data_IF_310881518426
#
_entry.id   IF_310881518426
#
_cell.length_a   1.000
_cell.length_b   1.000
_cell.length_c   1.000
_cell.angle_alpha   90.00
_cell.angle_beta   90.00
_cell.angle_gamma   90.00
#
_symmetry.space_group_name_H-M   'P 1'
#
loop_
_entity.id
_entity.type
_entity.pdbx_description
1 polymer ?
#
# COMPACT_ATOMS: atom_id res chain seq x y z
N UNK A 1 22.04 -0.94 -4.48
CA UNK A 1 20.62 -1.46 -3.69
C UNK A 1 20.41 -2.56 -2.75
N UNK A 2 19.44 -2.40 -1.68
CA UNK A 2 19.39 -3.55 -0.84
C UNK A 2 18.22 -4.07 -1.19
N UNK A 3 17.82 -5.22 -0.67
CA UNK A 3 16.60 -5.38 -1.35
C UNK A 3 16.12 -6.74 0.00
N UNK A 4 15.04 -7.04 0.39
CA UNK A 4 14.14 -7.92 1.09
C UNK A 4 13.90 -9.30 0.36
N UNK A 5 14.45 -10.00 0.47
CA UNK A 5 14.25 -11.45 -0.62
C UNK A 5 13.81 -12.20 0.30
N UNK A 6 12.76 -13.21 0.19
CA UNK A 6 12.23 -14.41 0.96
C UNK A 6 12.51 -15.67 0.59
N UNK A 7 13.27 -16.40 1.22
CA UNK A 7 14.54 -17.73 0.31
C UNK A 7 13.65 -18.93 0.48
N UNK A 8 12.79 -18.80 1.63
CA UNK A 8 11.62 -20.11 1.62
C UNK A 8 10.48 -19.39 2.60
N UNK A 9 9.48 -20.14 3.19
CA UNK A 9 8.70 -19.70 4.05
C UNK A 9 9.64 -19.86 5.74
N UNK A 10 8.97 -18.50 6.47
CA UNK A 10 9.87 -18.08 7.72
C UNK A 10 11.22 -17.58 7.38
N UNK A 11 11.92 -17.12 5.93
CA UNK A 11 13.29 -17.45 6.15
C UNK A 11 13.28 -15.76 5.02
N UNK A 12 13.79 -14.59 5.57
CA UNK A 12 13.83 -13.34 5.13
C UNK A 12 15.19 -12.50 5.13
N UNK A 13 16.01 -12.72 3.56
CA UNK A 13 16.94 -12.31 3.67
C UNK A 13 17.59 -11.10 3.17
N UNK A 14 18.28 -9.94 3.47
CA UNK A 14 18.59 -8.58 2.80
C UNK A 14 20.30 -8.84 1.80
N UNK A 15 19.72 -9.36 0.84
CA UNK A 15 20.52 -9.04 -0.86
C UNK A 15 21.25 -7.93 -1.04
N UNK A 16 21.82 -7.81 -1.48
CA UNK A 16 22.66 -6.36 -2.40
C UNK A 16 23.05 -7.19 -3.68
N UNK A 17 22.43 -5.86 -4.13
CA UNK A 17 21.90 -6.56 -5.97
C UNK A 17 22.83 -4.76 -6.73
N UNK A 18 23.19 -4.70 -7.70
CA UNK A 18 23.47 -3.72 -8.77
C UNK A 18 22.52 -2.92 -9.41
N UNK A 19 21.88 -2.13 -9.67
CA UNK A 19 21.03 -1.61 -10.07
C UNK A 19 21.62 -0.87 -11.85
N UNK A 20 21.38 -0.92 -12.60
CA UNK A 20 22.07 -0.37 -13.63
C UNK A 20 22.30 0.59 -13.54
N UNK A 21 23.22 1.24 -14.22
CA UNK A 21 24.11 2.25 -14.11
C UNK A 21 23.33 3.42 -14.65
N UNK A 22 22.67 3.32 -15.73
CA UNK A 22 22.30 3.92 -17.07
C UNK A 22 20.95 3.94 -17.11
N UNK A 23 19.89 4.69 -16.94
CA UNK A 23 18.73 4.76 -17.17
C UNK A 23 17.70 4.73 -18.65
N UNK A 24 16.68 4.30 -18.87
CA UNK A 24 16.48 4.02 -20.40
C UNK A 24 15.51 5.94 -20.33
N UNK A 25 15.40 6.36 -21.76
CA UNK A 25 14.68 7.41 -21.49
C UNK A 25 13.73 7.35 -21.18
N UNK A 26 12.36 6.64 -20.83
CA UNK A 26 11.26 6.29 -19.99
C UNK A 26 11.46 6.42 -18.33
N UNK A 27 12.97 6.01 -18.02
CA UNK A 27 12.55 5.44 -16.94
C UNK A 27 12.98 6.36 -15.71
N UNK A 28 12.55 6.53 -14.21
CA UNK A 28 12.94 7.00 -13.15
C UNK A 28 13.99 6.41 -12.37
N UNK A 29 14.86 6.79 -11.31
CA UNK A 29 15.40 6.20 -10.41
C UNK A 29 14.99 6.81 -8.93
N UNK A 30 14.82 6.23 -8.25
CA UNK A 30 14.27 6.64 -6.74
C UNK A 30 14.87 5.86 -5.97
N UNK A 31 15.46 6.60 -4.38
CA UNK A 31 16.07 6.10 -3.14
C UNK A 31 14.70 5.81 -2.17
N UNK A 32 14.35 5.10 -1.51
CA UNK A 32 13.04 4.41 -0.40
C UNK A 32 13.44 5.46 0.56
N UNK A 33 12.20 5.87 1.20
CA UNK A 33 12.50 6.83 2.49
C UNK A 33 11.82 5.62 3.42
N UNK A 34 10.48 5.14 2.82
CA UNK A 34 9.52 4.02 4.14
C UNK A 34 8.93 3.17 3.37
N UNK A 35 8.74 2.17 3.78
CA UNK A 35 8.47 1.41 2.78
C UNK A 35 7.78 0.16 4.55
N UNK A 36 5.73 0.21 3.82
CA UNK A 36 4.96 -0.61 4.64
C UNK A 36 4.75 -1.79 4.60
N UNK A 37 4.95 -2.55 5.82
CA UNK A 37 4.58 -4.11 5.67
C UNK A 37 2.96 -3.87 5.91
N UNK A 38 2.04 -4.98 5.04
CA UNK A 38 0.90 -5.13 4.63
C UNK A 38 0.52 -6.65 5.44
N UNK A 39 0.29 -6.58 7.02
CA UNK A 39 0.03 -7.68 8.19
C UNK A 39 -0.13 -8.83 7.33
N UNK A 40 -1.61 -8.64 6.45
CA UNK A 40 -2.45 -9.83 5.77
C UNK A 40 -1.66 -10.15 4.88
N UNK A 41 -0.72 -9.86 3.60
CA UNK A 41 -0.14 -10.28 2.43
C UNK A 41 0.92 -10.53 2.63
N UNK A 42 1.85 -9.67 3.51
CA UNK A 42 3.58 -10.07 4.19
C UNK A 42 3.50 -11.05 4.79
N UNK A 43 2.56 -11.20 5.84
CA UNK A 43 2.53 -12.53 6.87
C UNK A 43 2.25 -13.65 6.23
N UNK A 44 1.60 -13.71 5.39
CA UNK A 44 0.84 -14.95 4.34
C UNK A 44 2.33 -14.93 3.49
N UNK A 45 2.53 -14.21 2.80
CA UNK A 45 3.95 -14.83 1.74
C UNK A 45 5.10 -15.21 2.93
N UNK A 46 5.20 -14.80 4.19
CA UNK A 46 6.44 -15.29 5.26
C UNK A 46 6.17 -16.43 5.55
N UNK A 47 4.84 -16.81 5.71
CA UNK A 47 4.59 -18.18 6.27
C UNK A 47 4.11 -19.35 5.49
N UNK A 48 3.72 -18.82 3.92
CA UNK A 48 4.42 -19.86 2.42
C UNK A 48 2.31 -20.14 2.31
N UNK A 49 1.74 -19.37 2.70
CA UNK A 49 0.25 -19.45 2.52
C UNK A 49 0.10 -19.46 1.17
N UNK A 50 -1.07 -20.64 0.56
CA UNK A 50 -1.24 -21.34 -0.49
C UNK A 50 -1.64 -20.46 -1.49
N UNK A 51 -3.08 -19.23 -0.45
CA UNK A 51 -4.03 -18.26 -0.84
C UNK A 51 -3.26 -17.22 -1.27
N UNK A 52 -1.78 -16.72 -1.03
CA UNK A 52 -1.46 -15.58 -1.26
C UNK A 52 -0.84 -15.80 -3.13
N UNK A 53 -1.33 -14.65 -3.42
CA UNK A 53 -0.73 -14.74 -4.99
C UNK A 53 1.08 -14.84 -4.95
N UNK A 54 1.28 -15.61 -5.98
CA UNK A 54 2.56 -16.33 -6.32
C UNK A 54 3.51 -17.21 -5.02
N UNK A 55 2.62 -17.51 -4.33
CA UNK A 55 2.98 -18.40 -3.47
C UNK A 55 2.89 -20.03 -3.84
N UNK A 56 3.67 -20.95 -3.89
CA UNK A 56 4.52 -21.10 -3.25
C UNK A 56 5.91 -21.09 -3.84
N UNK A 57 6.10 -20.06 -4.48
CA UNK A 57 7.25 -19.64 -5.56
C UNK A 57 8.50 -18.95 -4.54
N UNK A 58 9.55 -19.32 -4.68
CA UNK A 58 10.59 -18.87 -3.90
C UNK A 58 12.34 -19.12 -4.92
N UNK A 59 12.93 -18.46 -4.69
CA UNK A 59 13.42 -17.25 -4.22
C UNK A 59 12.14 -15.95 -4.51
N UNK A 60 11.70 -15.05 -3.76
CA UNK A 60 10.90 -14.04 -3.98
C UNK A 60 11.31 -12.59 -3.33
N UNK A 61 10.68 -11.78 -4.29
CA UNK A 61 10.57 -11.02 -3.25
C UNK A 61 9.60 -10.32 -2.73
N UNK A 62 9.30 -9.07 -2.06
CA UNK A 62 8.26 -9.11 -0.85
C UNK A 62 7.82 -7.85 -1.03
N UNK A 63 7.08 -6.96 -0.69
CA UNK A 63 6.73 -5.67 -0.01
C UNK A 63 5.43 -5.31 -1.57
N UNK A 64 4.54 -4.03 -1.68
CA UNK A 64 4.42 -3.55 -2.24
C UNK A 64 3.90 -2.06 -2.35
N UNK A 65 4.16 -1.65 -1.49
CA UNK A 65 4.06 -0.08 -1.04
C UNK A 65 5.30 0.71 -0.52
N UNK A 66 5.82 1.77 -0.96
CA UNK A 66 7.12 2.32 -0.68
C UNK A 66 7.01 3.81 -1.26
N UNK A 67 7.47 4.39 -0.24
CA UNK A 67 7.87 5.50 -0.55
C UNK A 67 9.35 6.37 -0.94
N UNK A 68 9.32 6.90 -2.46
CA UNK A 68 10.76 7.19 -1.95
C UNK A 68 10.77 8.63 -2.90
N UNK A 69 12.16 9.12 -3.12
CA UNK A 69 12.50 10.49 -3.77
C UNK A 69 13.06 10.04 -5.23
N UNK A 70 12.86 11.09 -6.19
CA UNK A 70 12.86 10.89 -7.24
C UNK A 70 14.93 11.44 -7.33
N UNK A 71 15.78 10.46 -7.86
CA UNK A 71 17.17 10.79 -7.83
C UNK A 71 17.52 10.84 -9.40
N UNK A 72 17.09 10.68 -10.18
CA UNK A 72 17.59 10.62 -11.55
C UNK A 72 15.96 10.25 -12.32
N UNK A 73 16.20 10.84 -13.38
CA UNK A 73 14.75 10.95 -15.41
C UNK A 73 15.71 10.14 -15.82
N UNK A 74 14.87 9.79 -16.75
CA UNK A 74 15.09 9.67 -18.22
C UNK A 74 14.99 11.25 -18.87
N UNK A 75 15.47 10.56 -20.20
CA UNK A 75 15.43 12.00 -21.13
C UNK A 75 13.79 12.46 -21.74
N UNK A 76 13.16 11.15 -21.66
CA UNK A 76 11.13 11.26 -21.93
C UNK A 76 10.55 11.43 -21.06
N UNK A 77 10.83 11.15 -19.74
CA UNK A 77 10.21 11.26 -18.16
C UNK A 77 9.47 13.10 -18.60
N UNK A 78 8.32 12.94 -18.53
CA UNK A 78 7.62 14.06 -18.26
C UNK A 78 6.77 14.39 -17.02
N UNK A 79 6.15 13.46 -16.21
CA UNK A 79 5.59 13.61 -15.29
C UNK A 79 6.13 13.86 -14.24
N UNK A 80 7.29 13.11 -13.92
CA UNK A 80 8.32 13.84 -12.42
C UNK A 80 9.62 14.23 -12.79
N UNK A 81 10.07 14.86 -12.02
CA UNK A 81 11.54 15.59 -11.71
C UNK A 81 12.07 15.15 -10.36
N UNK A 82 13.46 15.47 -10.26
CA UNK A 82 14.21 15.01 -9.29
C UNK A 82 14.16 16.07 -8.55
N UNK A 83 13.64 14.66 -7.03
CA UNK A 83 13.16 15.66 -5.57
C UNK A 83 11.41 15.48 -5.52
N UNK A 84 11.02 15.02 -6.56
CA UNK A 84 9.75 14.62 -6.22
C UNK A 84 9.44 13.70 -5.42
N UNK A 85 8.54 13.41 -4.38
CA UNK A 85 8.39 12.40 -2.95
C UNK A 85 6.98 11.49 -3.89
N UNK A 86 7.70 10.49 -4.07
CA UNK A 86 6.53 9.37 -4.58
C UNK A 86 6.17 8.21 -4.20
N UNK A 87 5.04 7.87 -4.40
CA UNK A 87 4.66 6.52 -3.75
C UNK A 87 4.32 5.66 -4.81
N UNK A 88 5.13 4.21 -4.52
CA UNK A 88 4.56 3.15 -5.38
C UNK A 88 4.48 1.81 -4.95
N UNK A 89 4.31 0.68 -6.16
CA UNK A 89 4.04 -0.86 -6.00
C UNK A 89 5.83 -1.25 -5.83
N UNK A 90 6.62 -0.68 -5.38
CA UNK A 90 7.94 -1.02 -5.94
C UNK A 90 8.12 -2.38 -4.16
N UNK A 91 8.57 -3.19 -4.12
CA UNK A 91 9.16 -4.22 -3.11
C UNK A 91 10.01 -3.07 -1.88
N UNK A 92 10.00 -4.23 -0.76
CA UNK A 92 11.09 -3.78 -0.04
C UNK A 92 12.31 -3.78 0.06
N UNK A 93 12.76 -2.49 -0.78
CA UNK A 93 14.01 -2.24 -1.49
C UNK A 93 14.71 -0.16 -0.93
N UNK A 94 15.64 -0.91 -0.85
CA UNK A 94 16.41 0.82 -0.75
C UNK A 94 16.56 2.25 -2.01
N UNK A 95 16.60 1.02 -2.98
CA UNK A 95 16.56 2.17 -4.30
C UNK A 95 16.02 1.18 -5.05
N UNK A 96 15.49 1.97 -6.36
CA UNK A 96 15.03 1.42 -7.59
C UNK A 96 14.73 1.76 -8.73
N UNK A 97 14.74 1.36 -10.09
CA UNK A 97 14.60 2.06 -11.57
C UNK A 97 13.16 1.55 -12.29
N UNK A 98 12.11 2.49 -11.95
CA UNK A 98 11.13 2.03 -12.98
C UNK A 98 10.51 2.62 -14.07
N UNK A 99 9.89 2.21 -15.06
CA UNK A 99 9.36 3.37 -15.82
C UNK A 99 7.98 4.07 -15.47
N UNK A 100 7.88 5.45 -16.11
CA UNK A 100 7.29 6.50 -16.22
C UNK A 100 5.85 6.06 -15.38
N UNK A 101 5.80 4.73 -16.67
CA UNK A 101 4.00 4.45 -16.77
C UNK A 101 3.60 3.66 -15.99
N UNK A 102 4.41 2.86 -14.97
CA UNK A 102 4.04 2.05 -13.82
C UNK A 102 3.21 2.69 -12.97
N UNK A 103 3.04 2.24 -11.61
CA UNK A 103 2.09 2.51 -10.35
C UNK A 103 2.45 3.46 -9.94
N UNK A 104 2.77 4.72 -10.64
CA UNK A 104 3.74 5.60 -9.29
C UNK A 104 2.89 6.84 -9.44
N UNK A 105 2.92 7.89 -8.37
CA UNK A 105 1.88 8.61 -8.27
C UNK A 105 3.04 9.29 -7.65
N UNK A 106 3.34 11.25 -7.74
CA UNK A 106 3.20 12.17 -6.55
C UNK A 106 3.10 12.49 -5.19
N UNK A 107 3.80 12.51 -4.40
CA UNK A 107 2.69 12.83 -3.23
C UNK A 107 2.61 14.23 -2.96
N UNK A 108 1.55 14.45 -2.56
CA UNK A 108 1.12 16.09 -2.34
C UNK A 108 1.55 16.41 -1.22
N UNK A 109 1.86 17.96 -1.36
CA UNK A 109 2.46 18.58 -0.10
C UNK A 109 1.54 19.00 0.88
N UNK A 110 1.82 18.40 2.56
CA UNK A 110 1.22 18.54 3.17
C UNK A 110 1.47 16.97 3.64
N UNK A 111 1.06 16.17 2.85
CA UNK A 111 0.89 14.58 2.97
C UNK A 111 2.44 14.19 3.87
N UNK A 112 2.29 13.34 4.94
CA UNK A 112 3.61 12.67 5.50
C UNK A 112 3.85 11.26 4.98
N UNK A 113 5.08 11.01 4.58
CA UNK A 113 5.31 10.32 4.27
C UNK A 113 4.61 8.83 4.61
N UNK A 114 4.09 8.75 6.28
CA UNK A 114 3.96 7.17 6.94
C UNK A 114 2.39 7.64 7.00
N UNK A 115 1.20 8.58 6.15
CA UNK A 115 0.35 8.37 6.15
C UNK A 115 0.11 8.09 4.56
N UNK A 116 1.02 8.50 3.52
CA UNK A 116 0.96 8.54 2.22
C UNK A 116 1.52 7.23 1.56
N UNK A 117 2.47 6.08 2.32
CA UNK A 117 2.82 4.88 2.39
C UNK A 117 1.43 3.67 2.31
N UNK A 118 0.17 4.68 2.70
CA UNK A 118 -0.75 3.23 2.99
C UNK A 118 -1.95 3.62 1.51
N UNK A 119 -1.47 4.47 0.42
CA UNK A 119 -2.42 5.01 -0.05
C UNK A 119 -3.00 3.76 -1.14
N UNK A 120 -2.30 2.63 -1.79
CA UNK A 120 -2.47 1.71 -2.21
C UNK A 120 -3.52 1.03 -1.80
N UNK A 121 -3.62 0.77 -0.10
CA UNK A 121 -4.34 -0.19 0.70
C UNK A 121 -5.94 0.86 0.95
N UNK A 122 -5.42 2.08 0.76
CA UNK A 122 -6.78 2.90 0.73
C UNK A 122 -7.65 3.16 -0.60
N UNK A 123 -6.99 2.91 -1.56
CA UNK A 123 -7.30 2.55 -2.74
C UNK A 123 -8.46 1.49 -3.20
N UNK A 124 -7.90 0.50 -2.51
CA UNK A 124 -8.73 -1.26 -2.23
C UNK A 124 -10.06 -0.65 -1.61
N UNK A 125 -9.50 -0.50 -0.15
CA UNK A 125 -10.50 0.14 0.57
C UNK A 125 -11.98 0.95 -0.72
N UNK A 126 -11.36 2.17 -1.29
CA UNK A 126 -12.35 2.68 -2.02
C UNK A 126 -12.95 2.12 -3.12
N UNK A 127 -12.14 0.59 -3.75
CA UNK A 127 -12.76 0.09 -4.77
C UNK A 127 -13.99 -0.93 -4.45
N UNK A 128 -14.02 -1.63 -2.79
CA UNK A 128 -14.82 -1.94 -2.82
C UNK A 128 -16.34 -1.34 -2.41
N UNK A 129 -16.27 -0.32 -2.44
CA UNK A 129 -17.48 0.90 -3.06
C UNK A 129 -17.89 0.59 -4.03
N UNK A 130 -17.12 0.61 -5.04
CA UNK A 130 -17.23 0.41 -6.34
C UNK A 130 -17.57 -0.77 -6.61
N UNK A 131 -17.29 -2.02 -6.15
CA UNK A 131 -17.76 -3.29 -6.28
C UNK A 131 -18.99 -4.09 -5.60
N UNK A 132 -19.02 -3.24 -4.67
CA UNK A 132 -20.69 -3.40 -4.07
C UNK A 132 -21.84 -2.09 -4.40
N UNK A 133 -21.25 -1.97 -5.94
CA UNK A 133 -22.53 -1.20 -6.33
C UNK A 133 -23.07 -0.23 -5.49
N UNK A 134 -22.28 0.30 -4.39
CA UNK A 134 -23.03 1.59 -3.64
C UNK A 134 -23.28 2.55 -3.90
N UNK A 135 -24.77 2.79 -3.75
CA UNK A 135 -25.22 4.41 -3.73
C UNK A 135 -25.02 5.12 -2.82
N UNK A 136 -24.63 6.36 -3.35
CA UNK A 136 -24.74 7.29 -2.00
C UNK A 136 -26.02 7.28 -0.76
N UNK A 137 -25.97 7.92 0.10
CA UNK A 137 -27.41 7.53 1.09
C UNK A 137 -27.80 6.30 1.84
N UNK A 138 -26.95 5.07 1.12
CA UNK A 138 -27.05 3.61 2.09
C UNK A 138 -26.58 3.28 3.07
N UNK A 139 -26.56 2.67 3.78
CA UNK A 139 -26.42 2.65 4.96
C UNK A 139 -24.98 0.96 4.62
N UNK A 140 -23.98 1.37 5.10
CA UNK A 140 -22.19 0.37 4.85
C UNK A 140 -22.26 -0.14 6.43
N UNK A 141 -22.40 -1.38 5.91
CA UNK A 141 -21.73 -2.41 7.23
C UNK A 141 -20.54 -2.56 6.85
N UNK A 142 -19.18 -2.45 7.72
CA UNK A 142 -18.09 -2.84 7.20
C UNK A 142 -17.52 -3.91 8.62
N UNK A 143 -17.16 -5.27 8.01
CA UNK A 143 -16.65 -6.95 8.87
C UNK A 143 -15.19 -6.69 9.02
N UNK A 144 -14.75 -6.72 10.19
CA UNK A 144 -13.36 -6.74 10.19
C UNK A 144 -12.64 -5.26 9.45
N UNK A 145 -12.24 -5.18 11.24
CA UNK A 145 -11.38 -3.66 10.98
C UNK A 145 -9.58 -4.21 10.88
N UNK A 146 -9.32 -4.80 10.18
CA UNK A 146 -8.05 -4.50 9.54
C UNK A 146 -7.68 -3.18 9.28
N UNK A 147 -6.43 -3.06 8.69
CA UNK A 147 -6.10 -1.66 7.25
C UNK A 147 -7.01 -1.68 6.77
N UNK A 148 -7.68 -2.67 5.84
CA UNK A 148 -8.32 -2.26 4.42
C UNK A 148 -10.19 -2.08 5.04
N UNK A 149 -10.25 -2.51 6.24
CA UNK A 149 -11.65 -2.40 7.13
C UNK A 149 -12.08 -1.00 7.82
N UNK A 150 -10.59 -0.15 8.14
CA UNK A 150 -10.48 0.80 9.07
C UNK A 150 -10.65 1.65 7.14
N UNK A 151 -9.90 1.99 6.13
CA UNK A 151 -9.48 2.51 5.27
C UNK A 151 -11.45 2.75 4.80
N UNK A 152 -12.12 1.35 4.38
CA UNK A 152 -13.44 1.66 3.56
C UNK A 152 -14.29 1.85 4.74
N UNK A 153 -14.08 2.10 6.56
CA UNK A 153 -14.97 2.73 7.43
C UNK A 153 -14.20 4.58 6.86
N UNK A 154 -13.39 4.96 7.04
CA UNK A 154 -12.94 6.01 6.52
C UNK A 154 -13.30 6.83 5.39
N UNK A 155 -13.82 5.54 4.39
CA UNK A 155 -14.22 6.11 2.94
C UNK A 155 -15.44 6.58 2.92
N UNK A 156 -16.25 5.82 4.06
CA UNK A 156 -18.16 5.77 4.28
C UNK A 156 -18.84 7.24 3.99
N UNK A 157 -17.86 8.46 4.93
CA UNK A 157 -18.60 9.61 4.83
C UNK A 157 -18.37 10.30 3.02
N UNK A 158 -16.73 10.15 2.45
CA UNK A 158 -16.53 10.44 1.43
C UNK A 158 -17.30 9.87 0.47
N UNK A 159 -17.71 8.79 0.13
CA UNK A 159 -18.72 8.26 -1.05
C UNK A 159 -19.83 8.55 -0.59
N UNK A 160 -20.81 9.48 0.45
CA UNK A 160 -21.70 9.62 0.99
C UNK A 160 -23.06 8.64 1.78
N UNK A 161 -22.36 7.98 2.12
CA UNK A 161 -22.93 6.75 3.20
C UNK A 161 -23.38 7.04 4.31
N UNK A 162 -24.83 7.25 4.17
CA UNK A 162 -25.91 7.73 5.31
C UNK A 162 -25.55 7.61 7.15
N UNK A 163 -24.81 6.10 6.45
CA UNK A 163 -24.05 5.21 8.45
C UNK A 163 -23.23 4.21 7.91
N UNK A 164 -22.01 4.30 8.54
CA UNK A 164 -21.21 3.51 8.38
C UNK A 164 -21.30 2.93 9.60
N UNK A 165 -21.37 1.29 9.53
CA UNK A 165 -21.41 0.33 10.84
C UNK A 165 -20.29 -0.33 10.64
N UNK A 166 -19.13 -0.12 11.86
CA UNK A 166 -17.86 -0.77 11.91
C UNK A 166 -17.72 -2.41 12.89
N UNK A 167 -17.80 -3.28 12.58
CA UNK A 167 -18.05 -4.56 12.75
C UNK A 167 -16.63 -5.65 13.33
N UNK A 168 -16.49 -5.22 14.64
CA UNK A 168 -15.04 -5.92 15.02
C UNK A 168 -14.89 -6.53 16.78
N UNK A 169 -13.81 -7.17 16.65
CA UNK A 169 -13.53 -7.45 18.05
C UNK A 169 -12.38 -6.86 19.14
N UNK A 170 -11.56 -6.32 18.29
CA UNK A 170 -11.11 -5.48 18.54
C UNK A 170 -11.20 -4.10 19.49
N UNK A 171 -10.80 -3.81 20.66
CA UNK A 171 -11.97 -2.52 21.63
C UNK A 171 -10.67 -1.02 20.85
N UNK A 172 -9.41 -1.42 20.55
CA UNK A 172 -9.05 -0.16 19.75
C UNK A 172 -8.78 0.04 18.68
N UNK A 173 -9.20 -1.26 17.56
CA UNK A 173 -9.84 -0.99 16.30
C UNK A 173 -11.19 -0.22 16.42
N UNK A 174 -11.88 -0.35 17.04
CA UNK A 174 -13.43 -0.01 17.14
C UNK A 174 -13.52 1.73 17.30
N UNK A 175 -12.17 1.83 18.14
CA UNK A 175 -12.35 3.35 19.16
C UNK A 175 -11.36 4.40 17.53
N UNK A 176 -10.91 3.17 16.90
CA UNK A 176 -10.35 4.41 15.75
C UNK A 176 -11.37 4.18 14.82
N UNK A 177 -12.19 3.24 14.45
CA UNK A 177 -13.43 3.22 13.76
C UNK A 177 -14.34 4.37 14.08
N UNK A 178 -14.57 4.48 15.58
CA UNK A 178 -15.39 5.56 15.52
C UNK A 178 -14.43 7.05 15.37
N UNK A 179 -13.40 7.20 15.85
CA UNK A 179 -13.28 8.33 15.15
C UNK A 179 -13.10 9.13 13.82
N UNK A 180 -13.58 7.82 13.24
CA UNK A 180 -13.72 7.81 11.47
C UNK A 180 -15.24 8.20 11.39
N UNK A 181 -15.88 8.42 12.45
CA UNK A 181 -16.98 9.11 12.15
C UNK A 181 -18.25 7.46 12.14
N UNK A 182 -17.97 6.23 12.33
CA UNK A 182 -18.24 5.50 12.29
C UNK A 182 -19.25 4.56 13.99
N UNK A 183 -20.39 4.10 13.64
CA UNK A 183 -21.09 2.97 14.89
C UNK A 183 -20.73 1.64 15.01
N UNK A 184 -19.28 1.86 15.54
CA UNK A 184 -18.76 0.26 15.90
C UNK A 184 -19.40 -0.23 16.66
N UNK A 185 -19.73 -2.09 15.80
CA UNK A 185 -20.40 -2.99 17.10
C UNK A 185 -19.11 -3.77 17.05
N UNK A 186 -19.20 -4.30 18.79
CA UNK A 186 -17.93 -5.43 19.31
C UNK A 186 -19.25 -5.98 19.45
N UNK A 187 -18.80 -7.16 18.65
CA UNK A 187 -18.68 -8.70 19.35
C UNK A 187 -17.61 -9.32 20.27
N UNK A 188 -17.98 -9.96 21.09
CA UNK A 188 -16.97 -10.59 21.96
C UNK A 188 -16.84 -12.07 21.60
#
# INVERSE_FOLDING_TARGET
MKIAILKKPYCIEIEEKKLKAKLAPDEIRAKTVVSALKLGTDRGNYEGAEDVPGAPTYPRWVGDSNIAIVQEIGSEVGEFKVGDRVVSQNPHQSEWIAKESTNICTIPEGVKDEDAVWSTLYTLSAYCYTKANFIPGENVAVVGLGILGLGAVAMGPIFGAKKTIAVGNSEVRNDMAKKNGSRPFCFK
#
